data_IF_805138979756
#
_entry.id   IF_805138979756
#
_cell.length_a   1.000
_cell.length_b   1.000
_cell.length_c   1.000
_cell.angle_alpha   90.00
_cell.angle_beta   90.00
_cell.angle_gamma   90.00
#
_symmetry.space_group_name_H-M   'P 1'
#
loop_
_entity.id
_entity.type
_entity.pdbx_description
1 polymer ?
#
# COMPACT_ATOMS: atom_id res chain seq x y z
N UNK A 1 -5.92 9.87 12.17
CA UNK A 1 -6.11 8.89 12.44
C UNK A 1 -6.05 8.28 11.15
N UNK A 2 -4.99 6.89 11.30
CA UNK A 2 -4.28 5.72 10.03
C UNK A 2 -5.85 5.05 9.62
N UNK A 3 -6.13 4.65 8.90
CA UNK A 3 -6.74 3.53 8.72
C UNK A 3 -6.66 2.77 7.35
N UNK A 4 -6.44 1.14 7.90
CA UNK A 4 -6.06 0.58 6.26
C UNK A 4 -6.98 -0.36 6.35
N UNK A 5 -7.83 -1.04 5.02
CA UNK A 5 -8.76 -1.95 4.12
C UNK A 5 -7.73 -2.90 3.22
N UNK A 6 -7.90 -4.07 3.35
CA UNK A 6 -7.62 -4.85 2.73
C UNK A 6 -8.42 -6.16 1.90
N UNK A 7 -8.98 -5.98 1.22
CA UNK A 7 -9.19 -6.97 0.13
C UNK A 7 -8.27 -8.09 -0.47
N UNK A 8 -9.28 -9.37 0.00
CA UNK A 8 -8.07 -10.59 -0.53
C UNK A 8 -9.25 -11.44 -1.70
N UNK A 9 -8.87 -11.67 -2.90
CA UNK A 9 -9.56 -13.04 -4.00
C UNK A 9 -9.53 -14.19 -3.30
N UNK A 10 -10.47 -14.89 -3.67
CA UNK A 10 -10.77 -16.23 -3.31
C UNK A 10 -10.01 -17.37 -3.09
N UNK A 11 -8.58 -17.12 -3.28
CA UNK A 11 -7.59 -17.63 -3.39
C UNK A 11 -6.66 -17.07 -2.09
N UNK A 12 -7.27 -16.40 -1.30
CA UNK A 12 -6.36 -15.84 -0.45
C UNK A 12 -5.44 -14.60 -0.66
N UNK A 13 -4.96 -14.49 -1.98
CA UNK A 13 -4.35 -13.20 -2.36
C UNK A 13 -4.44 -12.25 -2.07
N UNK A 14 -3.55 -10.96 -1.81
CA UNK A 14 -4.19 -9.65 -1.30
C UNK A 14 -4.22 -9.10 -3.07
N UNK A 15 -5.64 -9.11 -2.93
CA UNK A 15 -6.11 -8.06 -4.36
C UNK A 15 -6.34 -6.42 -4.33
N UNK A 16 -6.61 -6.02 -3.28
CA UNK A 16 -6.42 -4.21 -2.85
C UNK A 16 -5.99 -4.09 -0.97
N UNK A 17 -5.62 -2.94 -1.50
CA UNK A 17 -4.95 -2.48 -0.03
C UNK A 17 -5.37 -1.05 -0.07
N UNK A 18 -5.86 -0.48 0.86
CA UNK A 18 -6.29 1.32 0.83
C UNK A 18 -6.12 1.57 2.09
N UNK A 19 -5.10 2.98 2.03
CA UNK A 19 -3.86 3.22 3.14
C UNK A 19 -4.47 4.90 3.47
N UNK A 20 -5.09 5.19 4.52
CA UNK A 20 -6.20 7.13 4.43
C UNK A 20 -5.53 7.29 5.88
N UNK A 21 -5.29 9.02 5.72
CA UNK A 21 -4.77 9.57 7.37
C UNK A 21 -3.76 9.13 7.65
N UNK A 22 -2.62 8.98 6.74
CA UNK A 22 -1.15 8.52 7.12
C UNK A 22 -0.79 10.41 6.57
N UNK A 23 -1.19 11.29 6.81
CA UNK A 23 -0.89 12.51 6.38
C UNK A 23 -1.05 13.64 7.70
N UNK A 24 -0.46 14.98 8.19
CA UNK A 24 -0.82 15.37 8.87
C UNK A 24 -1.51 14.98 10.34
N UNK A 25 -0.69 14.13 11.21
CA UNK A 25 -1.21 13.47 12.17
C UNK A 25 -0.73 14.60 13.52
N UNK A 26 0.47 15.41 13.32
CA UNK A 26 1.09 16.45 14.61
C UNK A 26 1.69 17.51 13.23
N UNK A 27 2.68 17.98 13.88
CA UNK A 27 4.15 18.91 13.28
C UNK A 27 4.34 18.19 12.25
N UNK A 28 5.07 18.88 11.34
CA UNK A 28 5.78 18.19 10.27
C UNK A 28 7.19 17.54 11.19
N UNK A 29 7.90 16.34 11.02
CA UNK A 29 9.08 16.39 11.46
C UNK A 29 8.35 15.42 12.91
N UNK A 30 7.49 15.57 13.35
CA UNK A 30 6.85 14.66 15.05
C UNK A 30 5.96 13.68 14.71
N UNK A 31 6.04 13.33 13.02
CA UNK A 31 4.79 12.62 13.13
C UNK A 31 5.32 11.10 12.44
N UNK A 32 5.88 11.09 13.23
CA UNK A 32 7.22 9.73 13.47
C UNK A 32 6.01 8.00 12.69
N UNK A 33 5.01 8.16 13.01
CA UNK A 33 3.51 6.96 12.73
C UNK A 33 3.70 7.21 11.40
N UNK A 34 3.53 8.59 10.89
CA UNK A 34 2.68 9.34 9.29
C UNK A 34 4.35 8.72 8.71
N UNK A 35 5.65 9.11 8.95
CA UNK A 35 6.35 8.83 8.15
C UNK A 35 6.87 7.30 8.36
N UNK A 36 7.05 6.43 9.50
CA UNK A 36 6.96 5.01 8.83
C UNK A 36 5.41 4.76 8.13
N UNK A 37 4.63 5.15 8.00
CA UNK A 37 3.76 4.42 7.50
C UNK A 37 3.81 4.85 5.52
N UNK A 38 4.23 5.67 5.48
CA UNK A 38 4.67 6.28 4.12
C UNK A 38 5.61 5.92 3.34
N UNK A 39 6.72 5.66 4.53
CA UNK A 39 8.07 4.97 3.99
C UNK A 39 7.74 3.62 3.56
N UNK A 40 7.00 2.53 4.48
CA UNK A 40 6.44 0.97 4.15
C UNK A 40 5.75 1.25 2.86
N UNK A 41 4.25 1.88 2.71
CA UNK A 41 3.28 1.67 1.49
C UNK A 41 4.20 2.35 0.23
N UNK A 42 4.71 3.41 0.39
CA UNK A 42 5.75 4.33 -0.66
C UNK A 42 7.00 3.33 -0.89
N UNK A 43 7.41 2.70 -0.45
CA UNK A 43 8.84 1.64 -0.63
C UNK A 43 8.31 0.53 -0.81
N UNK A 44 7.40 -0.17 -0.87
CA UNK A 44 6.76 -1.30 -1.42
C UNK A 44 5.62 -1.48 -2.61
N UNK A 45 5.49 -0.16 -2.74
CA UNK A 45 4.75 -0.04 -4.61
C UNK A 45 5.62 0.31 -5.01
N UNK A 46 7.11 1.26 -5.25
CA UNK A 46 8.18 1.44 -6.19
C UNK A 46 8.98 0.11 -6.26
N UNK A 47 8.70 -1.17 -5.36
CA UNK A 47 9.46 -2.50 -5.66
C UNK A 47 8.24 -3.41 -6.14
N UNK A 48 7.08 -2.83 -6.68
CA UNK A 48 6.56 -3.69 -7.88
C UNK A 48 7.48 -3.87 -9.00
N UNK A 49 6.76 -5.00 -9.59
CA UNK A 49 7.20 -4.86 -11.24
C UNK A 49 6.59 -4.96 -12.66
N UNK A 50 5.51 -5.42 -12.58
CA UNK A 50 4.30 -5.03 -13.27
C UNK A 50 3.65 -4.88 -13.13
N UNK A 51 3.94 -3.40 -13.81
CA UNK A 51 2.76 -2.19 -13.27
C UNK A 51 2.00 -2.45 -14.58
N UNK A 52 1.66 -2.69 -15.46
CA UNK A 52 0.49 -3.44 -16.48
C UNK A 52 -0.72 -4.26 -15.69
N UNK A 53 -0.56 -4.65 -14.35
CA UNK A 53 -0.99 -5.63 -13.72
C UNK A 53 -2.26 -5.13 -12.83
N UNK A 54 -1.71 -4.01 -12.10
CA UNK A 54 -2.21 -3.16 -10.71
C UNK A 54 -2.83 -2.38 -11.05
N UNK A 55 -3.61 -1.44 -10.57
CA UNK A 55 -3.55 0.28 -10.72
C UNK A 55 -3.16 0.82 -9.47
N UNK A 56 -2.21 1.68 -9.28
CA UNK A 56 -1.79 2.38 -7.49
C UNK A 56 -1.94 3.93 -7.93
N UNK A 57 -2.34 3.93 -6.79
CA UNK A 57 -2.26 5.68 -6.26
C UNK A 57 -1.10 5.95 -5.02
N UNK A 58 -0.68 6.98 -5.26
CA UNK A 58 -0.12 7.58 -4.58
C UNK A 58 -0.30 8.99 -4.63
N UNK A 59 -0.62 9.53 -3.12
CA UNK A 59 -1.48 11.35 -2.67
C UNK A 59 -1.14 11.09 -1.64
N UNK A 60 -0.55 12.59 -0.85
CA UNK A 60 -1.00 12.71 0.13
C UNK A 60 -1.93 12.44 1.05
N UNK A 61 -1.41 11.84 1.85
CA UNK A 61 -2.48 10.96 3.48
C UNK A 61 -3.21 10.18 2.46
N UNK A 62 -3.11 9.47 0.82
CA UNK A 62 -4.08 8.45 0.83
C UNK A 62 -2.99 7.66 -0.49
N UNK A 63 -2.74 6.13 -0.14
CA UNK A 63 -2.42 5.18 -0.81
C UNK A 63 -3.11 4.07 -1.16
N UNK A 64 -3.68 3.56 -2.61
CA UNK A 64 -4.14 2.45 -2.82
C UNK A 64 -3.31 1.63 -4.11
N UNK A 65 -3.22 0.48 -4.11
CA UNK A 65 -3.13 -0.88 -4.56
C UNK A 65 -4.55 -1.44 -4.94
N UNK A 66 -4.82 -1.55 -6.27
CA UNK A 66 -5.44 -2.77 -6.55
C UNK A 66 -5.20 -3.65 -7.73
N UNK A 67 -5.97 -4.54 -7.78
CA UNK A 67 -5.39 -5.66 -9.32
C UNK A 67 -6.40 -6.45 -9.86
N UNK A 68 -6.72 -6.89 -11.08
CA UNK A 68 -7.32 -7.69 -10.97
C UNK A 68 -6.93 -9.06 -11.89
N UNK A 69 -5.74 -9.28 -11.97
CA UNK A 69 -4.96 -10.10 -12.51
C UNK A 69 -4.19 -10.78 -11.07
N UNK A 70 -3.62 -12.12 -11.19
CA UNK A 70 -3.25 -12.70 -9.90
C UNK A 70 -1.32 -12.21 -10.74
N UNK A 71 -0.82 -11.87 -9.38
CA UNK A 71 0.98 -10.96 -9.74
C UNK A 71 1.75 -12.47 -9.32
N UNK A 72 3.10 -12.47 -9.97
CA UNK A 72 4.02 -13.32 -9.84
C UNK A 72 3.90 -13.39 -8.31
N UNK A 73 5.18 -14.40 -7.81
CA UNK A 73 5.49 -14.77 -6.67
C UNK A 73 6.54 -13.40 -5.79
N UNK A 74 7.05 -12.60 -6.57
CA UNK A 74 7.38 -11.25 -6.44
C UNK A 74 6.58 -9.89 -5.95
N UNK A 75 5.68 -9.97 -6.83
CA UNK A 75 4.84 -8.78 -6.50
C UNK A 75 3.99 -9.37 -5.20
N UNK A 76 4.03 -10.72 -4.91
CA UNK A 76 2.56 -10.97 -3.81
C UNK A 76 3.83 -10.53 -2.38
N UNK A 77 4.98 -11.23 -2.42
CA UNK A 77 5.49 -10.87 -1.38
C UNK A 77 6.04 -9.42 -0.90
N UNK A 78 5.92 -8.43 -1.90
CA UNK A 78 6.15 -7.30 -1.92
C UNK A 78 4.90 -6.61 -1.17
N UNK A 79 3.59 -7.43 -1.53
CA UNK A 79 2.49 -6.45 -1.14
C UNK A 79 1.99 -7.18 0.02
N UNK A 80 2.71 -8.53 0.27
CA UNK A 80 2.12 -9.32 1.60
C UNK A 80 3.27 -8.57 3.22
N UNK A 81 4.36 -7.94 2.33
CA UNK A 81 5.46 -7.66 3.67
C UNK A 81 4.86 -5.99 4.12
N UNK A 82 4.08 -5.36 3.23
CA UNK A 82 3.37 -4.18 3.63
C UNK A 82 2.37 -4.47 4.68
N UNK A 83 1.73 -5.64 5.05
CA UNK A 83 0.64 -5.91 5.81
C UNK A 83 1.24 -6.51 7.41
#
# INVERSE_FOLDING_TARGET
>A
MIKVKIGRASNQQINFLEVKGHAHSAEYGKDLVCAAVSAVVTGGFNNLNNIDDYEVILKEGHAVFETYTPFDAHDETVIETIV
#
